data_IF_344083757196
#
_entry.id   IF_344083757196
#
_cell.length_a   1.000
_cell.length_b   1.000
_cell.length_c   1.000
_cell.angle_alpha   90.00
_cell.angle_beta   90.00
_cell.angle_gamma   90.00
#
_symmetry.space_group_name_H-M   'P 1'
#
loop_
_entity.id
_entity.type
_entity.pdbx_description
1 polymer ?
#
# COMPACT_ATOMS: atom_id res chain seq x y z
N UNK A 1 4.17 -13.92 -7.31
CA UNK A 1 4.99 -13.33 -8.58
C UNK A 1 6.26 -13.08 -8.52
N UNK A 2 5.65 -11.47 -8.39
CA UNK A 2 6.72 -10.15 -8.13
C UNK A 2 8.32 -10.44 -7.05
N UNK A 3 8.05 -11.07 -6.36
CA UNK A 3 9.33 -11.40 -5.58
C UNK A 3 9.26 -12.57 -6.17
N UNK A 4 9.41 -14.01 -6.35
CA UNK A 4 9.73 -14.94 -7.23
C UNK A 4 10.15 -14.56 -8.48
N UNK A 5 9.92 -13.69 -8.98
CA UNK A 5 10.38 -13.23 -10.49
C UNK A 5 11.39 -12.04 -10.35
N UNK A 6 11.83 -11.41 -8.93
CA UNK A 6 12.81 -10.43 -8.86
C UNK A 6 12.29 -9.16 -9.72
N UNK A 7 11.34 -9.05 -9.67
CA UNK A 7 10.31 -7.75 -10.21
C UNK A 7 10.68 -6.36 -9.50
N UNK A 8 11.14 -5.09 -10.18
CA UNK A 8 11.72 -3.80 -9.81
C UNK A 8 10.48 -3.23 -9.54
N UNK A 9 9.27 -3.89 -8.90
CA UNK A 9 7.85 -2.79 -8.80
C UNK A 9 7.76 -2.82 -7.51
N UNK A 10 7.21 -1.19 -7.28
CA UNK A 10 6.28 -0.21 -6.09
C UNK A 10 4.83 -0.75 -6.05
N UNK A 11 4.68 -1.95 -5.08
CA UNK A 11 3.05 -1.78 -5.21
C UNK A 11 2.45 -0.88 -4.08
N UNK A 12 1.19 0.21 -4.91
CA UNK A 12 0.94 1.28 -4.14
C UNK A 12 -1.04 1.14 -3.52
N UNK A 13 -1.12 0.89 -2.33
CA UNK A 13 -2.02 0.66 -1.91
C UNK A 13 -2.24 2.19 -1.39
N UNK A 14 -3.48 2.63 -2.22
CA UNK A 14 -4.95 3.17 -0.85
C UNK A 14 -5.40 2.38 0.11
N UNK A 15 -5.30 2.46 1.52
CA UNK A 15 -6.07 2.49 2.46
C UNK A 15 -6.90 3.41 2.64
N UNK A 16 -7.95 3.42 2.75
CA UNK A 16 -9.14 4.40 2.98
C UNK A 16 -10.15 4.08 4.06
N UNK A 17 -10.14 3.30 4.32
CA UNK A 17 -11.52 2.41 5.30
C UNK A 17 -12.51 1.42 5.00
N UNK A 18 -12.79 1.95 3.19
CA UNK A 18 -13.78 1.20 2.84
C UNK A 18 -13.24 0.47 1.43
N UNK A 19 -14.76 -0.53 1.11
CA UNK A 19 -14.61 -0.87 -0.37
C UNK A 19 -16.16 -0.61 -0.55
N UNK A 20 -16.70 0.67 -1.24
CA UNK A 20 -18.11 0.64 -1.00
C UNK A 20 -18.96 0.98 0.00
N UNK A 21 -19.49 -0.29 0.58
CA UNK A 21 -20.22 -0.21 1.89
C UNK A 21 -19.50 -0.78 2.75
N UNK A 22 -18.51 -1.90 2.87
CA UNK A 22 -17.49 -3.00 3.76
C UNK A 22 -16.90 -1.97 4.58
N UNK A 23 -16.52 -2.16 5.69
CA UNK A 23 -15.41 -1.59 6.24
C UNK A 23 -14.34 -2.41 6.58
N UNK A 24 -12.90 -1.85 6.63
CA UNK A 24 -12.07 -2.64 6.59
C UNK A 24 -12.04 -4.34 7.24
N UNK A 25 -12.46 -3.49 8.86
CA UNK A 25 -12.86 -5.30 9.63
C UNK A 25 -13.57 -6.37 9.05
N UNK A 26 -14.46 -5.79 8.18
CA UNK A 26 -14.82 -7.32 7.56
C UNK A 26 -14.42 -7.36 6.33
N UNK A 27 -13.24 -6.46 5.52
CA UNK A 27 -12.62 -7.05 4.58
C UNK A 27 -11.00 -8.12 5.09
N UNK A 28 -10.50 -7.46 6.34
CA UNK A 28 -9.41 -8.19 6.79
C UNK A 28 -9.10 -8.33 8.12
N UNK A 29 -8.62 -9.55 8.71
CA UNK A 29 -8.10 -9.58 10.18
C UNK A 29 -6.98 -9.23 10.67
N UNK A 30 -5.61 -9.38 9.40
CA UNK A 30 -4.28 -8.87 9.86
C UNK A 30 -4.09 -7.52 10.23
N UNK A 31 -3.14 -7.07 10.35
CA UNK A 31 -2.50 -5.99 10.11
C UNK A 31 -2.48 -4.83 8.95
N UNK A 32 -3.66 -4.68 8.01
CA UNK A 32 -3.70 -4.03 7.03
C UNK A 32 -3.10 -4.62 5.86
N UNK A 33 -2.72 -3.84 4.82
CA UNK A 33 -2.11 -4.06 3.24
C UNK A 33 -0.55 -4.67 3.84
N UNK A 34 0.20 -3.66 4.21
CA UNK A 34 1.77 -4.22 4.91
C UNK A 34 1.92 -5.06 5.48
N UNK A 35 1.50 -5.37 5.85
CA UNK A 35 1.63 -6.30 6.70
C UNK A 35 1.72 -7.83 6.17
N UNK A 36 1.29 -8.21 4.88
CA UNK A 36 1.38 -9.04 4.42
C UNK A 36 2.12 -9.31 3.22
N UNK A 37 3.41 -8.54 2.97
CA UNK A 37 4.13 -7.64 1.98
C UNK A 37 5.32 -8.84 2.56
N UNK A 38 6.00 -8.91 3.89
CA UNK A 38 6.77 -9.69 4.54
C UNK A 38 6.39 -11.60 4.12
N UNK A 39 4.88 -11.50 4.11
CA UNK A 39 5.18 -13.37 3.95
C UNK A 39 5.09 -13.71 2.51
N UNK A 40 5.25 -12.48 1.52
CA UNK A 40 5.73 -12.94 0.19
C UNK A 40 7.28 -12.32 -0.12
N UNK A 41 7.83 -11.99 0.89
CA UNK A 41 9.46 -11.69 0.78
C UNK A 41 9.49 -10.32 0.19
N UNK A 42 8.55 -9.60 0.52
CA UNK A 42 8.67 -7.98 -0.35
C UNK A 42 9.08 -7.34 0.89
N UNK A 43 9.84 -6.05 0.78
CA UNK A 43 9.65 -5.05 1.58
C UNK A 43 8.79 -4.08 1.67
N UNK A 44 8.19 -3.63 3.05
CA UNK A 44 7.00 -2.59 3.18
C UNK A 44 7.37 -1.68 4.01
N UNK A 45 6.52 -0.36 3.99
CA UNK A 45 6.32 0.85 3.96
C UNK A 45 4.17 1.09 4.42
N UNK A 46 4.73 1.60 5.79
CA UNK A 46 2.98 1.99 5.82
C UNK A 46 3.48 3.61 6.36
N UNK A 47 2.62 4.75 5.48
CA UNK A 47 2.76 5.99 5.87
C UNK A 47 1.51 6.93 6.33
N UNK A 48 1.50 7.91 6.77
CA UNK A 48 0.08 9.00 6.36
C UNK A 48 -0.14 8.86 5.24
N UNK A 49 -1.22 8.87 4.53
CA UNK A 49 -1.83 9.31 3.14
C UNK A 49 -1.93 10.61 2.92
N UNK A 50 -2.40 11.47 3.68
CA UNK A 50 -2.88 12.34 4.01
C UNK A 50 -1.70 13.68 3.85
N UNK A 51 -0.36 13.18 4.58
CA UNK A 51 0.80 13.72 4.36
C UNK A 51 1.67 13.87 3.09
N UNK A 52 1.27 14.67 2.14
CA UNK A 52 1.80 14.90 0.96
C UNK A 52 3.56 14.77 1.39
N UNK A 53 4.42 14.99 2.24
CA UNK A 53 5.89 14.65 2.09
C UNK A 53 5.89 13.28 2.39
N UNK A 54 5.33 13.12 3.43
CA UNK A 54 5.39 11.08 3.86
C UNK A 54 5.18 10.47 2.60
N UNK A 55 3.98 10.66 2.09
CA UNK A 55 3.84 10.09 0.56
C UNK A 55 5.15 10.10 -0.63
N UNK A 56 5.65 11.35 -0.66
CA UNK A 56 6.72 11.47 -1.55
C UNK A 56 7.56 10.54 -0.90
N UNK A 57 8.38 10.80 0.15
CA UNK A 57 9.70 10.56 0.68
C UNK A 57 9.44 9.04 0.84
N UNK A 58 8.77 8.04 1.02
CA UNK A 58 8.18 6.57 1.06
C UNK A 58 8.07 6.36 -0.54
N UNK A 59 7.66 7.19 -1.39
CA UNK A 59 7.56 6.34 -2.71
C UNK A 59 8.78 7.00 -3.29
N UNK A 60 9.83 7.71 -2.96
CA UNK A 60 11.08 7.83 -3.53
C UNK A 60 12.10 6.59 -3.26
N UNK A 61 11.60 6.60 -1.51
CA UNK A 61 12.61 5.38 -1.20
C UNK A 61 12.44 4.43 -1.68
N UNK A 62 10.97 3.76 -1.63
CA UNK A 62 10.22 2.77 -2.47
C UNK A 62 10.65 2.12 -3.73
N UNK A 63 10.84 3.20 -4.47
CA UNK A 63 11.40 3.38 -5.57
C UNK A 63 12.90 2.80 -5.52
N UNK A 64 13.74 3.58 -4.96
CA UNK A 64 15.36 3.67 -5.40
C UNK A 64 15.39 2.23 -4.46
N UNK A 65 14.90 1.56 -3.53
CA UNK A 65 14.87 0.41 -3.33
C UNK A 65 14.75 -0.77 -4.20
N UNK A 66 13.48 -0.31 -5.08
CA UNK A 66 12.75 -1.54 -5.73
C UNK A 66 14.13 -1.38 -6.88
N UNK A 67 14.54 -0.42 -7.36
CA UNK A 67 15.72 -0.51 -8.24
C UNK A 67 16.88 -0.98 -8.36
N UNK A 68 17.60 -0.96 -6.99
CA UNK A 68 18.93 -1.12 -6.65
C UNK A 68 19.00 -2.48 -6.21
N UNK A 69 17.66 -3.01 -5.72
CA UNK A 69 17.61 -4.62 -5.21
C UNK A 69 17.20 -5.11 -6.09
N UNK A 70 16.01 -4.90 -6.74
CA UNK A 70 15.97 -5.63 -7.38
C UNK A 70 14.45 -6.33 -7.17
N UNK A 71 13.45 -5.91 -5.96
CA UNK A 71 13.10 -6.26 -5.51
C UNK A 71 11.30 -5.76 -5.29
N UNK A 72 10.54 -5.97 -5.07
CA UNK A 72 9.27 -5.83 -4.96
C UNK A 72 8.75 -4.65 -3.61
N UNK A 73 8.56 -3.75 -3.67
CA UNK A 73 7.92 -3.23 -2.13
C UNK A 73 6.85 -2.70 -2.24
N UNK A 74 5.89 -2.86 -1.16
CA UNK A 74 4.74 -2.37 -0.66
C UNK A 74 4.82 -1.08 -0.35
N UNK A 75 3.95 0.09 -0.55
CA UNK A 75 3.28 1.15 0.46
C UNK A 75 2.16 1.21 0.17
N UNK A 76 1.71 1.16 1.77
CA UNK A 76 0.77 1.16 2.33
C UNK A 76 0.33 2.49 2.67
N UNK A 77 -0.47 3.74 1.89
CA UNK A 77 -0.87 4.73 2.04
C UNK A 77 -2.64 5.05 3.10
N UNK A 78 -2.51 5.24 4.44
CA UNK A 78 -3.73 5.18 5.04
C UNK A 78 -4.04 6.53 5.08
N UNK A 79 -5.54 6.53 4.89
CA UNK A 79 -5.92 7.70 4.43
C UNK A 79 -7.42 7.06 4.63
N UNK A 80 -8.73 8.22 4.52
CA UNK A 80 -10.61 7.83 4.39
C UNK A 80 -10.76 8.34 3.34
N UNK A 81 -11.63 7.82 2.80
CA UNK A 81 -12.56 8.29 1.83
C UNK A 81 -13.84 9.40 2.20
N UNK A 82 -13.74 10.36 1.83
CA UNK A 82 -14.53 11.78 2.48
C UNK A 82 -15.27 11.53 1.55
N UNK A 83 -15.70 11.72 0.20
CA UNK A 83 -17.13 11.32 -0.72
C UNK A 83 -17.28 10.11 -0.56
N UNK A 84 -18.66 9.90 -0.90
CA UNK A 84 -18.75 8.68 -1.82
C UNK A 84 -18.62 7.44 -2.17
N UNK A 85 -18.67 6.17 -2.69
CA UNK A 85 -17.65 5.66 -3.49
C UNK A 85 -17.69 6.16 -4.94
N UNK A 86 -19.21 6.49 -5.47
CA UNK A 86 -19.46 6.71 -6.45
C UNK A 86 -20.59 7.85 -6.31
N UNK A 87 -21.07 8.25 -7.70
CA UNK A 87 -22.43 8.91 -8.21
C UNK A 87 -24.11 7.89 -7.66
N UNK A 88 -23.71 6.65 -7.79
CA UNK A 88 -24.73 5.99 -6.54
C UNK A 88 -25.13 5.32 -5.46
N UNK A 89 -23.59 6.03 -4.83
CA UNK A 89 -23.67 5.96 -3.22
C UNK A 89 -24.50 6.19 -2.75
#
# INVERSE_FOLDING_TARGET
MAATLQVPIVWFCRNNGFAISTQTKDQYRGDGIASRAPGYGMHSIRVDGNDLFAVYEATQYARDLAIRDCTPVMVEAMTYRIGHHSTSD
#
